data_IF_930501242384
#
_entry.id   IF_930501242384
#
_cell.length_a   1.000
_cell.length_b   1.000
_cell.length_c   1.000
_cell.angle_alpha   90.00
_cell.angle_beta   90.00
_cell.angle_gamma   90.00
#
_symmetry.space_group_name_H-M   'P 1'
#
loop_
_entity.id
_entity.type
_entity.pdbx_description
1 polymer ?
#
# COMPACT_ATOMS: atom_id res chain seq x y z
N UNK A 1 -0.13 -7.09 59.98
CA UNK A 1 0.93 -6.72 59.20
C UNK A 1 0.67 -7.32 57.75
N UNK A 2 0.69 -5.88 56.94
CA UNK A 2 0.01 -5.86 55.99
C UNK A 2 1.05 -5.49 54.52
N UNK A 3 1.59 -6.26 53.98
CA UNK A 3 2.26 -5.94 52.99
C UNK A 3 1.79 -5.58 51.80
N UNK A 4 1.57 -4.74 50.72
CA UNK A 4 1.19 -4.08 49.79
C UNK A 4 2.34 -4.76 48.91
N UNK A 5 1.79 -5.00 47.87
CA UNK A 5 2.56 -5.68 46.17
C UNK A 5 2.02 -4.49 45.64
N UNK A 6 2.35 -3.07 45.05
CA UNK A 6 2.36 -2.59 44.12
C UNK A 6 2.50 -3.15 42.28
N UNK A 7 1.52 -3.30 41.57
CA UNK A 7 2.09 -3.43 40.42
C UNK A 7 1.86 -2.40 39.62
N UNK A 8 2.97 -2.02 39.42
CA UNK A 8 3.38 -0.66 38.44
C UNK A 8 3.54 -1.36 37.17
N UNK A 9 2.01 -0.76 36.44
CA UNK A 9 1.42 -1.18 34.88
C UNK A 9 2.46 -0.20 33.99
N UNK A 10 4.08 -0.36 33.27
CA UNK A 10 4.54 -0.15 32.56
C UNK A 10 3.67 1.08 31.10
N UNK A 11 3.40 1.77 31.28
CA UNK A 11 3.25 2.85 30.13
C UNK A 11 4.23 3.04 29.42
N UNK A 12 3.76 2.07 28.11
CA UNK A 12 4.76 2.41 26.86
C UNK A 12 4.16 3.67 26.12
N UNK A 13 4.99 4.66 26.43
CA UNK A 13 4.75 5.98 25.85
C UNK A 13 5.40 5.74 24.32
N UNK A 14 3.87 5.56 22.98
CA UNK A 14 4.83 5.75 22.18
C UNK A 14 5.32 6.94 21.38
N UNK A 15 6.61 7.47 21.92
CA UNK A 15 6.96 8.63 20.88
C UNK A 15 6.70 8.97 19.60
N UNK A 16 5.54 9.66 19.19
CA UNK A 16 5.46 10.19 18.02
C UNK A 16 7.36 10.89 17.65
N UNK A 17 7.73 10.38 16.78
CA UNK A 17 8.72 11.45 16.60
C UNK A 17 8.20 12.48 15.70
N UNK A 18 8.36 13.40 16.05
CA UNK A 18 7.71 14.77 15.29
C UNK A 18 8.79 15.09 14.30
N UNK A 19 8.36 14.76 13.07
CA UNK A 19 9.17 15.05 11.77
C UNK A 19 9.92 16.51 11.58
N UNK A 20 11.12 16.57 10.79
CA UNK A 20 11.82 17.92 11.24
C UNK A 20 11.20 18.94 10.08
N UNK A 21 10.55 20.09 10.31
CA UNK A 21 9.82 21.14 9.53
C UNK A 21 11.08 21.18 8.62
N UNK A 22 10.79 20.72 7.23
CA UNK A 22 11.76 20.93 6.10
C UNK A 22 11.73 19.93 4.74
N UNK A 23 11.06 20.90 3.94
CA UNK A 23 10.09 19.24 2.95
C UNK A 23 8.96 18.58 3.40
N UNK A 24 7.96 19.00 2.44
CA UNK A 24 6.64 18.48 2.63
C UNK A 24 7.19 16.90 1.90
N UNK A 25 7.51 15.81 3.14
CA UNK A 25 8.16 14.58 2.65
C UNK A 25 6.81 13.49 2.46
N UNK A 26 6.19 13.67 0.79
CA UNK A 26 5.61 13.38 0.13
C UNK A 26 5.84 11.68 -0.05
N UNK A 27 4.49 11.05 0.38
CA UNK A 27 4.81 9.76 0.30
C UNK A 27 4.08 9.06 -0.64
N UNK A 28 4.59 7.80 -0.99
CA UNK A 28 3.75 7.43 -2.28
C UNK A 28 2.72 5.78 -1.95
N UNK A 29 1.75 5.80 -1.98
CA UNK A 29 1.58 4.56 -1.46
C UNK A 29 1.12 4.10 -2.84
N UNK A 30 1.68 2.72 -3.05
CA UNK A 30 1.76 1.96 -3.98
C UNK A 30 0.65 0.86 -4.09
N UNK A 31 -0.25 0.75 -5.32
CA UNK A 31 -0.87 -0.02 -5.66
C UNK A 31 -0.89 -1.17 -6.24
N UNK A 32 -1.65 -2.47 -6.13
CA UNK A 32 -0.73 -3.68 -6.72
C UNK A 32 -1.19 -3.55 -8.28
N UNK A 33 -1.95 -2.49 -8.86
CA UNK A 33 -2.16 -2.53 -10.90
C UNK A 33 -0.69 -1.94 -11.02
N UNK A 34 -0.18 -0.98 -10.39
CA UNK A 34 1.26 0.12 -10.38
C UNK A 34 2.17 -1.15 -10.49
N UNK A 35 2.33 -1.69 -9.70
CA UNK A 35 3.46 -2.82 -9.41
C UNK A 35 3.17 -3.49 -10.51
N UNK A 36 2.44 -4.47 -10.85
CA UNK A 36 2.09 -5.39 -12.04
C UNK A 36 2.22 -4.47 -13.32
N UNK A 37 2.05 -3.70 -13.50
CA UNK A 37 2.45 -2.88 -14.68
C UNK A 37 3.84 -2.85 -15.07
N UNK A 38 4.22 -2.51 -13.91
CA UNK A 38 5.51 -2.15 -14.07
C UNK A 38 6.49 -3.29 -13.98
N UNK A 39 5.76 -4.75 -13.56
CA UNK A 39 6.80 -5.78 -13.80
C UNK A 39 6.11 -6.81 -14.78
N UNK A 40 4.93 -7.03 -15.80
CA UNK A 40 4.87 -7.62 -16.24
C UNK A 40 4.16 -6.86 -17.60
N UNK A 41 4.05 -5.76 -17.91
CA UNK A 41 3.28 -5.07 -18.92
C UNK A 41 4.85 -4.25 -19.42
N UNK A 42 5.92 -3.78 -18.71
CA UNK A 42 7.06 -2.74 -18.60
C UNK A 42 6.94 -1.50 -18.91
N UNK A 43 5.73 -1.29 -18.52
CA UNK A 43 5.35 0.24 -18.27
C UNK A 43 6.18 1.11 -17.81
N UNK A 44 6.83 2.14 -18.60
CA UNK A 44 7.86 2.72 -18.12
C UNK A 44 7.73 3.62 -17.14
N UNK A 45 6.39 4.50 -17.28
CA UNK A 45 6.00 5.41 -16.20
C UNK A 45 5.60 4.88 -14.91
N UNK A 46 4.76 3.39 -14.80
CA UNK A 46 5.23 2.67 -13.43
C UNK A 46 6.40 2.41 -12.98
N UNK A 47 6.97 2.07 -13.42
CA UNK A 47 8.46 2.19 -13.18
C UNK A 47 9.36 2.97 -12.77
N UNK A 48 9.21 3.66 -13.32
CA UNK A 48 9.86 5.24 -12.89
C UNK A 48 9.43 5.73 -11.39
N UNK A 49 7.86 5.54 -11.74
CA UNK A 49 6.75 5.63 -10.20
C UNK A 49 7.70 5.09 -9.11
N UNK A 50 7.56 3.73 -9.14
CA UNK A 50 8.45 3.31 -8.45
C UNK A 50 9.99 3.47 -8.07
N UNK A 51 10.45 4.19 -8.76
CA UNK A 51 12.01 4.29 -8.21
C UNK A 51 11.99 5.38 -7.50
N UNK A 52 13.20 6.54 -7.49
CA UNK A 52 13.36 7.22 -6.32
C UNK A 52 13.46 7.40 -4.94
N UNK A 53 13.55 8.23 -4.26
CA UNK A 53 14.19 8.37 -2.84
C UNK A 53 12.46 8.07 -1.61
N UNK A 54 11.43 8.69 -2.30
CA UNK A 54 10.20 9.02 -1.99
C UNK A 54 9.73 7.60 -0.75
N UNK A 55 9.69 8.23 0.36
CA UNK A 55 8.83 6.99 1.17
C UNK A 55 7.57 5.99 0.34
N UNK A 56 7.82 4.77 0.38
CA UNK A 56 6.64 4.09 -0.28
C UNK A 56 5.99 3.78 0.76
N UNK A 57 4.66 3.05 0.54
CA UNK A 57 3.72 2.44 1.72
C UNK A 57 3.33 1.29 0.74
N UNK A 58 2.65 0.84 1.30
CA UNK A 58 1.84 -0.38 0.69
C UNK A 58 1.06 -0.80 1.30
N UNK A 59 0.25 -1.79 0.78
CA UNK A 59 -0.55 -2.76 1.79
C UNK A 59 0.01 -4.18 1.75
N UNK A 60 -0.18 -5.08 2.74
CA UNK A 60 -0.02 -6.55 2.76
C UNK A 60 -0.32 -7.04 1.82
N UNK A 61 -1.98 -6.73 1.44
CA UNK A 61 -2.69 -7.23 0.35
C UNK A 61 -1.72 -7.27 -1.16
N UNK A 62 -0.89 -5.95 -1.55
CA UNK A 62 -0.49 -5.68 -2.74
C UNK A 62 0.37 -7.39 -2.78
N UNK A 63 1.34 -7.74 -2.04
CA UNK A 63 2.02 -8.76 -2.26
C UNK A 63 1.07 -10.02 -2.34
N UNK A 64 0.00 -10.58 -1.96
CA UNK A 64 -0.84 -11.74 -1.97
C UNK A 64 -1.31 -11.24 -3.47
N UNK A 65 -1.66 -10.34 -3.95
CA UNK A 65 -2.29 -9.96 -5.39
C UNK A 65 -1.53 -10.17 -6.42
N UNK A 66 -0.26 -9.55 -6.02
CA UNK A 66 0.60 -9.47 -7.27
C UNK A 66 1.24 -11.14 -7.61
N UNK A 67 1.57 -11.54 -6.50
CA UNK A 67 1.94 -13.28 -6.23
C UNK A 67 0.87 -13.97 -6.96
N UNK A 68 -0.31 -13.40 -6.56
CA UNK A 68 -1.31 -14.34 -7.50
C UNK A 68 -1.61 -13.95 -9.03
N UNK A 69 -0.90 -12.94 -8.92
CA UNK A 69 -0.98 -12.44 -11.00
C UNK A 69 -0.16 -13.20 -11.87
N UNK A 70 1.28 -13.34 -10.73
CA UNK A 70 2.60 -13.73 -11.06
C UNK A 70 1.95 -15.78 -11.57
N UNK A 71 0.86 -15.91 -11.05
CA UNK A 71 0.82 -17.57 -11.11
C UNK A 71 -0.51 -17.67 -12.05
N UNK A 72 -1.14 -16.79 -11.95
CA UNK A 72 -1.91 -16.82 -13.02
C UNK A 72 -1.65 -16.65 -14.63
N UNK A 73 -0.57 -16.00 -14.85
CA UNK A 73 0.05 -15.32 -15.82
C UNK A 73 0.95 -16.91 -16.55
N UNK A 74 1.29 -17.06 -15.43
CA UNK A 74 2.07 -18.52 -15.43
C UNK A 74 1.11 -19.80 -16.02
N UNK A 75 0.07 -19.81 -15.43
CA UNK A 75 -0.96 -21.12 -15.81
C UNK A 75 -1.67 -20.81 -16.97
N UNK A 76 -1.93 -19.86 -17.34
CA UNK A 76 -2.31 -19.06 -18.45
C UNK A 76 -1.21 -18.82 -19.58
N UNK A 77 0.45 -19.87 -19.60
CA UNK A 77 1.39 -19.53 -20.56
C UNK A 77 1.88 -18.30 -20.91
N UNK A 78 1.78 -17.48 -20.08
CA UNK A 78 2.35 -16.01 -20.31
C UNK A 78 3.55 -15.56 -19.82
N UNK A 79 4.14 -16.42 -18.90
CA UNK A 79 4.78 -16.74 -18.35
C UNK A 79 5.72 -17.86 -18.05
N UNK A 80 7.25 -18.06 -18.06
CA UNK A 80 7.63 -19.25 -17.89
C UNK A 80 7.95 -19.31 -16.27
N UNK A 81 8.04 -20.62 -15.63
CA UNK A 81 8.45 -20.78 -14.57
C UNK A 81 9.80 -20.18 -14.46
N UNK A 82 10.72 -19.89 -14.96
CA UNK A 82 11.80 -18.99 -14.40
C UNK A 82 11.01 -17.30 -14.81
N UNK A 83 10.47 -17.05 -15.37
CA UNK A 83 9.91 -15.72 -15.13
C UNK A 83 8.84 -15.40 -13.97
N UNK A 84 8.69 -16.58 -13.50
CA UNK A 84 7.62 -16.52 -12.29
C UNK A 84 8.22 -16.51 -11.19
N UNK A 85 9.22 -16.74 -10.98
CA UNK A 85 10.63 -17.38 -9.95
C UNK A 85 10.87 -16.01 -9.72
N UNK A 86 11.18 -15.52 -10.96
CA UNK A 86 12.06 -13.84 -11.12
C UNK A 86 10.99 -12.45 -10.82
N UNK A 87 10.10 -13.03 -11.18
CA UNK A 87 9.09 -12.03 -10.36
C UNK A 87 8.79 -12.05 -9.47
N UNK A 88 8.61 -13.48 -8.20
CA UNK A 88 8.48 -13.89 -6.81
C UNK A 88 9.80 -12.96 -6.03
N UNK A 89 10.75 -12.95 -6.54
CA UNK A 89 12.02 -12.48 -6.36
C UNK A 89 11.79 -10.88 -5.87
N UNK A 90 11.99 -10.38 -7.25
CA UNK A 90 11.95 -8.77 -7.45
C UNK A 90 10.07 -8.32 -6.40
N UNK A 91 9.58 -8.90 -6.35
CA UNK A 91 8.40 -8.63 -4.90
C UNK A 91 9.07 -8.91 -3.81
N UNK A 92 9.52 -9.51 -3.37
CA UNK A 92 10.28 -9.61 -1.94
C UNK A 92 11.43 -8.69 -2.12
N UNK A 93 12.43 -8.10 -3.14
CA UNK A 93 13.38 -7.56 -3.23
C UNK A 93 12.40 -5.91 -3.30
N UNK A 94 11.35 -5.75 -3.76
CA UNK A 94 10.63 -4.40 -3.52
C UNK A 94 9.98 -4.54 -2.13
N UNK A 95 9.24 -5.41 -1.73
CA UNK A 95 8.64 -4.89 0.00
C UNK A 95 9.82 -4.73 0.98
N UNK A 96 11.03 -4.86 1.22
CA UNK A 96 11.81 -4.72 2.06
C UNK A 96 11.99 -3.21 1.80
N UNK A 97 11.75 -2.46 0.52
CA UNK A 97 11.93 -1.46 -0.09
C UNK A 97 10.60 -0.09 1.15
N UNK A 98 9.64 -0.85 1.39
CA UNK A 98 8.35 -0.56 1.21
C UNK A 98 8.02 -0.59 2.86
N UNK A 99 7.39 0.71 3.34
CA UNK A 99 6.87 0.42 4.35
C UNK A 99 5.35 -0.46 4.60
N UNK A 100 5.44 -1.48 5.02
CA UNK A 100 4.18 -2.52 4.39
C UNK A 100 2.87 -2.37 5.49
N UNK A 101 1.65 -1.69 5.58
CA UNK A 101 0.57 -1.87 6.60
C UNK A 101 -0.34 -2.82 6.30
N UNK A 102 -0.27 -3.56 7.63
CA UNK A 102 -1.58 -4.52 8.26
C UNK A 102 -2.46 -4.46 7.30
N UNK A 103 -3.49 -5.39 7.50
CA UNK A 103 -5.34 -4.76 7.24
C UNK A 103 -5.81 -5.16 8.52
N UNK A 104 -5.83 -4.20 9.25
CA UNK A 104 -6.68 -4.30 10.31
C UNK A 104 -8.22 -4.17 10.40
N UNK A 105 -8.77 -4.18 11.70
CA UNK A 105 -10.27 -4.32 11.77
C UNK A 105 -10.67 -2.91 11.04
N UNK A 106 -10.32 -2.03 11.82
CA UNK A 106 -10.42 -0.64 10.97
C UNK A 106 -10.68 -0.20 9.67
N UNK A 107 -9.41 -0.86 8.89
CA UNK A 107 -9.52 -0.88 7.42
C UNK A 107 -10.52 -1.80 6.62
N UNK A 108 -10.94 -3.14 7.45
CA UNK A 108 -11.92 -3.59 6.68
C UNK A 108 -13.03 -2.62 6.87
N UNK A 109 -13.74 -2.58 8.08
CA UNK A 109 -14.67 -1.43 8.88
C UNK A 109 -14.48 -0.68 7.72
N UNK A 110 -13.57 0.71 7.63
CA UNK A 110 -13.43 1.63 6.54
C UNK A 110 -13.89 0.92 5.00
N UNK A 111 -13.44 0.35 4.52
CA UNK A 111 -13.50 -0.43 3.52
C UNK A 111 -15.04 -1.02 2.82
N UNK A 112 -15.79 -1.58 4.17
CA UNK A 112 -17.05 -1.86 3.88
C UNK A 112 -18.10 -0.20 4.35
N UNK A 113 -17.91 0.92 3.99
CA UNK A 113 -18.45 1.77 3.59
C UNK A 113 -18.43 2.24 2.50
N UNK A 114 -19.56 3.32 1.64
CA UNK A 114 -19.15 3.65 0.15
C UNK A 114 -17.77 4.37 0.42
N UNK A 115 -17.46 4.89 -1.15
CA UNK A 115 -16.64 5.74 -1.45
C UNK A 115 -17.12 7.09 -2.36
N UNK A 116 -16.48 7.42 -2.90
CA UNK A 116 -17.35 8.88 -3.43
C UNK A 116 -17.60 8.42 -4.79
N UNK A 117 -16.76 7.55 -5.57
CA UNK A 117 -17.04 6.88 -6.83
C UNK A 117 -17.56 5.08 -7.12
N UNK A 118 -18.49 5.53 -6.52
CA UNK A 118 -19.28 3.44 -6.91
C UNK A 118 -19.86 3.40 -8.14
N UNK A 119 -19.78 1.85 -8.16
CA UNK A 119 -19.37 0.96 -7.73
C UNK A 119 -17.71 0.61 -7.69
N UNK A 120 -17.46 0.38 -6.68
CA UNK A 120 -16.13 0.11 -6.24
C UNK A 120 -15.93 -1.48 -5.76
N UNK A 121 -14.89 -2.06 -6.36
CA UNK A 121 -14.61 -3.75 -6.06
C UNK A 121 -13.57 -3.45 -4.81
N UNK A 122 -14.05 -5.07 -3.74
CA UNK A 122 -13.79 -4.82 -2.49
C UNK A 122 -12.04 -4.58 -2.14
N UNK A 123 -11.34 -5.23 -3.21
CA UNK A 123 -9.40 -5.28 -3.32
C UNK A 123 -8.97 -3.63 -3.31
N UNK A 124 -9.94 -3.01 -4.30
CA UNK A 124 -10.30 -1.58 -4.41
C UNK A 124 -10.08 -0.94 -3.40
N UNK A 125 -11.16 -0.93 -2.46
CA UNK A 125 -11.67 -0.93 -1.25
C UNK A 125 -10.98 -0.42 0.05
N UNK A 126 -10.30 -1.53 -0.53
CA UNK A 126 -9.26 -1.89 1.24
C UNK A 126 -8.34 -1.31 0.53
N UNK A 127 -7.42 -0.96 -0.75
CA UNK A 127 -6.12 -0.39 -0.77
C UNK A 127 -6.82 1.34 -0.75
N UNK A 128 -7.95 1.98 -0.80
CA UNK A 128 -8.68 3.29 -0.39
C UNK A 128 -8.00 3.14 1.22
N UNK A 129 -9.24 2.59 1.65
CA UNK A 129 -9.12 2.47 2.85
C UNK A 129 -8.21 2.49 3.37
N UNK A 130 -7.01 1.78 3.34
CA UNK A 130 -5.25 1.45 3.51
C UNK A 130 -4.63 2.83 4.06
N UNK A 131 -5.00 3.78 2.63
CA UNK A 131 -4.55 4.95 2.27
C UNK A 131 -5.10 5.89 3.51
N UNK A 132 -6.41 5.81 3.58
CA UNK A 132 -7.03 6.89 4.28
C UNK A 132 -6.29 6.54 5.84
N UNK A 133 -6.42 5.80 6.16
CA UNK A 133 -5.86 5.57 7.54
C UNK A 133 -4.25 5.24 7.42
N UNK A 134 -3.98 5.55 7.13
CA UNK A 134 -2.14 6.40 7.44
C UNK A 134 -2.05 7.70 8.14
N UNK A 135 -3.10 8.45 8.64
CA UNK A 135 -4.08 9.37 9.10
C UNK A 135 -2.66 10.53 8.40
N UNK A 136 -2.71 10.83 7.40
CA UNK A 136 -1.64 12.11 6.45
C UNK A 136 -2.52 12.76 5.63
N UNK A 137 -2.44 13.88 5.58
CA UNK A 137 -3.22 14.39 4.97
C UNK A 137 -3.28 14.03 3.25
N UNK A 138 -4.19 14.01 2.64
CA UNK A 138 -4.47 13.31 1.47
C UNK A 138 -3.62 13.90 0.15
N UNK A 139 -2.87 15.52 0.23
CA UNK A 139 -2.25 15.92 -0.20
C UNK A 139 -0.45 15.43 -0.65
N UNK A 140 -0.57 15.14 0.37
CA UNK A 140 0.99 14.43 0.75
C UNK A 140 1.02 12.97 0.43
N UNK A 141 -0.11 12.47 0.08
CA UNK A 141 0.15 10.85 -0.54
C UNK A 141 -0.16 10.93 -1.68
N UNK A 142 0.93 10.30 -2.65
CA UNK A 142 0.93 9.88 -3.75
C UNK A 142 0.22 8.53 -3.98
N UNK A 143 -1.29 8.14 -4.45
CA UNK A 143 -1.34 6.57 -5.12
C UNK A 143 -0.77 6.46 -6.29
N UNK A 144 -0.18 5.82 -6.44
CA UNK A 144 0.22 5.00 -7.61
C UNK A 144 -0.39 3.81 -7.84
N UNK A 145 -0.90 3.95 -8.98
CA UNK A 145 -2.36 2.85 -9.58
C UNK A 145 -2.43 2.95 -11.14
N UNK A 146 -2.61 1.71 -11.92
CA UNK A 146 -3.19 1.69 -13.15
C UNK A 146 -5.15 1.37 -12.64
N UNK A 147 -5.36 1.44 -12.20
CA UNK A 147 -6.75 0.84 -12.17
C UNK A 147 -7.67 2.17 -12.01
N UNK A 148 -8.15 2.38 -13.12
CA UNK A 148 -9.34 3.14 -13.07
C UNK A 148 -10.54 3.66 -11.78
N UNK A 149 -10.81 2.64 -11.22
CA UNK A 149 -11.68 3.02 -9.98
C UNK A 149 -11.15 3.44 -8.78
N UNK A 150 -10.28 2.86 -8.65
CA UNK A 150 -8.95 3.52 -7.43
C UNK A 150 -8.82 4.39 -8.07
N UNK A 151 -8.23 5.29 -9.12
CA UNK A 151 -7.70 7.07 -10.07
C UNK A 151 -9.04 7.67 -9.80
N UNK A 152 -10.05 7.28 -9.49
CA UNK A 152 -11.03 8.15 -9.80
C UNK A 152 -11.74 8.30 -8.53
N UNK A 153 -11.25 6.93 -7.33
CA UNK A 153 -11.62 7.79 -5.75
C UNK A 153 -10.90 7.98 -4.91
N UNK A 154 -9.12 8.01 -5.45
CA UNK A 154 -8.18 8.72 -5.33
C UNK A 154 -8.57 10.47 -5.09
N UNK A 155 -8.64 10.71 -6.54
CA UNK A 155 -8.78 12.36 -6.83
C UNK A 155 -9.81 12.63 -6.26
N UNK A 156 -11.20 11.95 -5.95
CA UNK A 156 -12.71 12.22 -5.58
C UNK A 156 -11.69 12.59 -3.84
N UNK A 157 -11.41 11.60 -3.31
CA UNK A 157 -10.89 11.86 -2.05
C UNK A 157 -9.70 13.21 -1.87
N UNK A 158 -9.20 13.36 -2.66
CA UNK A 158 -8.10 14.72 -2.48
C UNK A 158 -6.56 14.25 -3.10
N UNK A 159 -6.51 13.03 -2.98
CA UNK A 159 -4.91 12.32 -3.20
C UNK A 159 -4.36 12.98 -4.77
N UNK A 160 -3.33 13.24 -4.32
CA UNK A 160 -2.70 13.06 -6.19
C UNK A 160 -2.44 11.29 -6.71
N UNK A 161 -2.61 11.47 -7.66
CA UNK A 161 -2.35 10.31 -8.57
C UNK A 161 -1.31 10.31 -9.35
N UNK A 162 -0.68 9.00 -9.72
CA UNK A 162 0.62 8.95 -10.84
C UNK A 162 0.03 7.76 -11.24
#
# INVERSE_FOLDING_TARGET
MASRSGTQAARRSTRRSALPKGEATTFRYVETSALLAALLEQDAAARNALRGKRRRITSVLTFAEASRALVRARVAQRLTPADERAGLRWLQAFRRRCDVVAITDAVLARAGRPFPVEPIRTLDALHLATAELLGEAPQLVTIVTRDSRVIDNARALGYVVE
#
